data_IF_594371007850
#
_entry.id   IF_594371007850
#
_cell.length_a   1.000
_cell.length_b   1.000
_cell.length_c   1.000
_cell.angle_alpha   90.00
_cell.angle_beta   90.00
_cell.angle_gamma   90.00
#
_symmetry.space_group_name_H-M   'P 1'
#
loop_
_entity.id
_entity.type
_entity.pdbx_description
1 polymer ?
#
# COMPACT_ATOMS: atom_id res chain seq x y z
N UNK A 1 -0.51 -16.48 -21.94
CA UNK A 1 0.58 -15.57 -21.92
C UNK A 1 0.88 -16.00 -20.81
N UNK A 2 1.99 -16.92 -20.61
CA UNK A 2 3.19 -17.37 -19.28
C UNK A 2 3.74 -16.04 -18.33
N UNK A 3 3.29 -15.72 -17.80
CA UNK A 3 4.24 -14.55 -16.99
C UNK A 3 5.50 -14.96 -15.99
N UNK A 4 6.35 -16.37 -16.84
CA UNK A 4 7.48 -16.71 -15.72
C UNK A 4 8.41 -15.89 -15.64
N UNK A 5 8.22 -14.61 -15.55
CA UNK A 5 9.44 -13.27 -15.15
C UNK A 5 8.77 -13.17 -14.19
N UNK A 6 7.38 -13.55 -13.58
CA UNK A 6 6.93 -12.64 -12.13
C UNK A 6 7.15 -12.98 -11.37
N UNK A 7 7.83 -13.10 -10.48
CA UNK A 7 8.20 -13.37 -9.06
C UNK A 7 6.94 -14.65 -8.38
N UNK A 8 7.12 -15.69 -7.96
CA UNK A 8 6.46 -16.58 -7.92
C UNK A 8 5.15 -15.96 -6.78
N UNK A 9 5.46 -15.31 -5.64
CA UNK A 9 5.09 -14.37 -4.68
C UNK A 9 3.48 -14.06 -5.28
N UNK A 10 3.99 -12.90 -6.50
CA UNK A 10 2.96 -12.11 -6.74
C UNK A 10 1.79 -12.77 -7.75
N UNK A 11 2.82 -13.79 -8.20
CA UNK A 11 1.71 -14.80 -9.37
C UNK A 11 0.82 -15.50 -7.91
N UNK A 12 1.41 -16.01 -7.31
CA UNK A 12 0.57 -16.58 -5.86
C UNK A 12 -0.58 -15.98 -5.37
N UNK A 13 -0.66 -14.81 -4.85
CA UNK A 13 -1.29 -13.96 -4.36
C UNK A 13 -2.27 -13.06 -5.49
N UNK A 14 -1.80 -12.69 -6.67
CA UNK A 14 -2.70 -12.56 -7.54
C UNK A 14 -4.11 -13.73 -7.93
N UNK A 15 -3.25 -14.60 -7.78
CA UNK A 15 -4.42 -16.11 -8.16
C UNK A 15 -5.22 -16.18 -6.82
N UNK A 16 -4.69 -15.78 -6.01
CA UNK A 16 -5.67 -15.98 -4.71
C UNK A 16 -6.60 -14.38 -4.62
N UNK A 17 -6.46 -13.55 -5.59
CA UNK A 17 -7.54 -12.36 -5.38
C UNK A 17 -6.67 -11.53 -4.39
N UNK A 18 -5.39 -11.17 -3.71
CA UNK A 18 -4.86 -10.74 -2.60
C UNK A 18 -4.19 -9.73 -3.27
N UNK A 19 -4.79 -8.02 -3.65
CA UNK A 19 -4.47 -7.43 -4.77
C UNK A 19 -3.61 -6.46 -3.56
N UNK A 20 -3.83 -6.26 -2.18
CA UNK A 20 -3.08 -5.42 -1.34
C UNK A 20 -4.59 -4.98 -0.80
N UNK A 21 -4.88 -3.40 -0.42
CA UNK A 21 -5.18 -3.02 -0.05
C UNK A 21 -6.65 -2.74 -0.50
N UNK A 22 -6.53 -2.91 -1.65
CA UNK A 22 -8.14 -3.13 -2.70
C UNK A 22 -8.93 -4.04 -2.46
N UNK A 23 -8.28 -5.20 -1.60
CA UNK A 23 -8.64 -6.62 -1.30
C UNK A 23 -9.12 -7.10 0.16
N UNK A 24 -8.55 -5.73 0.92
CA UNK A 24 -8.44 -6.12 2.29
C UNK A 24 -6.90 -6.88 2.66
N UNK A 25 -6.43 -7.31 2.14
CA UNK A 25 -5.14 -8.33 1.86
C UNK A 25 -3.94 -8.92 0.87
N UNK A 26 -2.75 -8.62 1.12
CA UNK A 26 -1.52 -8.94 -0.26
C UNK A 26 -0.73 -9.03 0.60
N UNK A 27 0.65 -8.44 0.32
CA UNK A 27 1.47 -8.81 1.34
C UNK A 27 0.95 -8.59 2.96
N UNK A 28 0.16 -7.85 2.99
CA UNK A 28 -0.29 -7.57 4.40
C UNK A 28 -1.75 -7.42 4.63
N UNK A 29 -2.46 -7.72 5.69
CA UNK A 29 -3.65 -7.54 6.09
C UNK A 29 -4.13 -6.04 6.33
N UNK A 30 -5.70 -6.23 5.90
CA UNK A 30 -6.09 -4.05 6.26
C UNK A 30 -7.37 -4.67 6.15
N UNK A 31 -8.04 -3.92 7.74
CA UNK A 31 -9.14 -3.89 7.81
C UNK A 31 -9.71 -2.57 6.78
N UNK A 32 -11.40 -2.56 6.59
CA UNK A 32 -11.39 -0.95 6.00
C UNK A 32 -10.93 0.46 7.37
N UNK A 33 -10.66 -0.08 8.19
CA UNK A 33 -10.82 1.16 9.39
C UNK A 33 -9.12 1.37 9.51
N UNK A 34 -7.96 0.24 9.07
CA UNK A 34 -6.83 0.39 8.85
C UNK A 34 -6.48 1.24 7.76
N UNK A 35 -7.16 0.73 6.39
CA UNK A 35 -7.45 1.74 5.27
C UNK A 35 -7.04 3.04 5.49
N UNK A 36 -8.56 3.45 6.16
CA UNK A 36 -8.71 5.18 6.42
C UNK A 36 -7.61 5.54 7.07
N UNK A 37 -7.34 4.86 8.51
CA UNK A 37 -6.63 5.80 9.33
C UNK A 37 -4.91 6.04 8.24
N UNK A 38 -4.73 4.70 8.14
CA UNK A 38 -3.37 4.88 7.05
C UNK A 38 -3.16 5.71 5.98
N UNK A 39 -4.10 6.31 5.20
CA UNK A 39 -4.49 6.67 4.28
C UNK A 39 -4.44 8.32 4.57
N UNK A 40 -5.31 8.78 5.86
CA UNK A 40 -4.96 9.85 6.52
C UNK A 40 -3.35 10.41 7.29
N UNK A 41 -2.99 9.44 8.21
CA UNK A 41 -1.66 9.09 8.93
C UNK A 41 -0.43 9.39 7.71
N UNK A 42 0.11 8.69 6.43
CA UNK A 42 0.49 8.90 5.72
C UNK A 42 0.63 10.03 4.53
N UNK A 43 -0.60 10.33 4.67
CA UNK A 43 -0.82 12.03 3.64
C UNK A 43 -0.54 13.43 4.96
N UNK A 44 -0.99 12.91 6.19
CA UNK A 44 -0.13 14.00 6.97
C UNK A 44 1.13 14.29 7.27
N UNK A 45 2.05 13.08 7.54
CA UNK A 45 3.42 12.89 7.90
C UNK A 45 4.01 13.53 6.38
N UNK A 46 3.34 13.22 5.43
CA UNK A 46 3.98 13.24 4.22
C UNK A 46 4.20 15.08 3.20
N UNK A 47 3.06 15.66 3.93
CA UNK A 47 2.96 17.07 4.19
C UNK A 47 3.76 17.54 5.14
N UNK A 48 3.88 17.24 6.27
CA UNK A 48 4.63 17.90 7.37
C UNK A 48 6.04 17.56 6.98
N UNK A 49 6.70 16.70 6.44
CA UNK A 49 7.84 16.57 6.15
C UNK A 49 8.24 17.71 5.19
N UNK A 50 7.34 18.02 4.51
CA UNK A 50 7.46 18.57 2.61
C UNK A 50 7.55 19.61 3.30
N UNK A 51 6.74 20.41 4.59
CA UNK A 51 7.00 21.86 5.02
C UNK A 51 8.67 21.93 5.35
N UNK A 52 8.72 21.23 6.03
CA UNK A 52 10.41 21.33 6.89
C UNK A 52 11.21 20.98 5.45
N UNK A 53 11.35 20.03 4.93
CA UNK A 53 12.29 20.04 3.23
C UNK A 53 12.00 21.50 2.41
N UNK A 54 10.98 22.01 2.84
CA UNK A 54 10.59 23.51 2.02
C UNK A 54 11.17 24.61 2.83
N UNK A 55 11.84 24.49 3.66
CA UNK A 55 12.26 25.67 4.95
C UNK A 55 10.79 26.64 5.29
N UNK A 56 9.66 26.07 5.46
CA UNK A 56 9.17 26.80 5.98
C UNK A 56 8.40 26.64 7.28
N UNK A 57 8.51 27.70 8.32
CA UNK A 57 8.52 27.12 9.85
C UNK A 57 6.98 27.62 9.44
#
# INVERSE_FOLDING_TARGET
SNRDDVAPVVLEKTSASKFGIKSGEGMFSYTPEQIKALQGERARKLVAVRRILEGRE
#
